data_IF_837198297808
#
_entry.id   IF_837198297808
#
_cell.length_a   1.000
_cell.length_b   1.000
_cell.length_c   1.000
_cell.angle_alpha   90.00
_cell.angle_beta   90.00
_cell.angle_gamma   90.00
#
_symmetry.space_group_name_H-M   'P 1'
#
loop_
_entity.id
_entity.type
_entity.pdbx_description
1 polymer ?
#
# COMPACT_ATOMS: atom_id res chain seq x y z
N UNK A 1 25.04 4.36 -26.43
CA UNK A 1 26.00 3.42 -25.92
C UNK A 1 26.93 4.84 -24.71
N UNK A 2 26.19 4.31 -24.02
CA UNK A 2 27.07 4.78 -22.42
C UNK A 2 26.83 3.62 -21.64
N UNK A 3 28.50 3.21 -21.54
CA UNK A 3 28.89 2.07 -20.28
C UNK A 3 29.57 2.49 -19.69
N UNK A 4 29.09 2.35 -18.16
CA UNK A 4 30.03 2.54 -16.90
C UNK A 4 29.45 2.01 -15.87
N UNK A 5 30.21 0.72 -15.52
CA UNK A 5 31.48 0.06 -15.20
C UNK A 5 31.68 1.13 -14.22
N UNK A 6 31.65 0.89 -12.97
CA UNK A 6 31.42 0.63 -11.12
C UNK A 6 32.40 -0.58 -10.59
N UNK A 7 33.58 -0.67 -11.07
CA UNK A 7 34.09 -1.48 -10.14
C UNK A 7 34.25 -0.73 -8.82
N UNK A 8 34.55 -1.97 -7.73
CA UNK A 8 34.29 -2.23 -5.53
C UNK A 8 36.00 -1.39 -5.63
N UNK A 9 35.64 -0.79 -4.43
CA UNK A 9 36.80 -1.96 -3.47
C UNK A 9 35.81 -1.70 -1.81
N UNK A 10 35.82 -2.69 -0.93
CA UNK A 10 36.61 -3.51 -0.67
C UNK A 10 37.56 -3.36 0.76
N UNK A 11 36.97 -4.61 1.71
CA UNK A 11 37.47 -4.49 3.16
C UNK A 11 36.73 -6.34 3.47
N UNK A 12 37.94 -6.82 3.35
CA UNK A 12 38.95 -7.64 4.29
C UNK A 12 38.35 -7.76 5.69
N UNK A 13 38.31 -8.97 6.74
CA UNK A 13 39.28 -10.20 6.27
C UNK A 13 39.09 -10.95 7.22
N UNK A 14 39.34 -12.36 6.87
CA UNK A 14 39.68 -13.46 7.92
C UNK A 14 38.43 -14.86 8.27
N UNK A 15 38.55 -15.90 7.66
CA UNK A 15 39.04 -17.51 8.22
C UNK A 15 38.33 -17.57 9.33
N UNK A 16 38.09 -19.10 8.52
CA UNK A 16 38.16 -20.39 9.47
C UNK A 16 37.20 -21.65 8.89
N UNK A 17 37.86 -22.46 7.64
CA UNK A 17 38.58 -23.59 7.84
C UNK A 17 37.23 -24.48 7.86
N UNK A 18 37.36 -25.85 6.90
CA UNK A 18 36.81 -26.54 7.61
C UNK A 18 36.14 -27.76 6.24
N UNK A 19 36.83 -28.20 5.76
CA UNK A 19 36.21 -30.13 5.09
C UNK A 19 34.80 -30.04 4.40
N UNK A 20 35.32 -30.60 3.51
CA UNK A 20 35.48 -31.72 3.12
C UNK A 20 34.21 -33.03 2.63
N UNK A 21 34.12 -33.58 1.92
CA UNK A 21 33.28 -34.49 1.49
C UNK A 21 31.75 -34.80 1.29
N UNK A 22 31.10 -35.30 0.69
CA UNK A 22 31.24 -35.85 -0.21
C UNK A 22 30.58 -37.61 0.13
N UNK A 23 29.57 -38.23 -1.28
CA UNK A 23 28.95 -39.23 -0.95
C UNK A 23 27.54 -39.25 0.00
N UNK A 24 26.25 -39.89 -0.46
CA UNK A 24 25.82 -41.31 -0.67
C UNK A 24 24.52 -41.56 -0.02
N UNK A 25 23.69 -41.43 -0.76
CA UNK A 25 22.32 -42.19 -0.44
C UNK A 25 21.89 -42.97 0.27
N UNK A 26 21.34 -42.90 1.56
CA UNK A 26 20.88 -44.47 2.02
C UNK A 26 20.28 -45.41 1.54
N UNK A 27 20.72 -46.51 1.27
CA UNK A 27 19.83 -47.72 1.10
C UNK A 27 20.61 -49.10 1.77
N UNK A 28 20.08 -49.70 2.64
CA UNK A 28 20.10 -50.05 3.52
C UNK A 28 20.64 -51.66 3.30
N UNK A 29 21.56 -52.45 4.36
CA UNK A 29 21.59 -53.68 4.54
C UNK A 29 21.68 -54.17 5.72
N UNK A 30 21.29 -55.57 6.18
CA UNK A 30 21.46 -56.20 7.58
C UNK A 30 20.15 -57.05 7.86
N UNK A 31 20.03 -58.10 8.15
CA UNK A 31 20.75 -58.95 7.31
C UNK A 31 20.76 -60.02 9.35
N UNK A 32 19.77 -60.95 9.43
CA UNK A 32 20.07 -62.20 9.98
C UNK A 32 19.01 -63.32 9.94
N UNK A 33 19.18 -64.28 9.54
CA UNK A 33 19.95 -65.56 9.79
C UNK A 33 19.76 -66.76 10.26
N UNK A 34 19.78 -67.89 9.16
CA UNK A 34 19.46 -69.07 9.44
C UNK A 34 18.48 -69.82 8.99
N UNK A 35 18.30 -71.07 8.12
CA UNK A 35 19.33 -72.43 8.07
C UNK A 35 18.73 -73.27 7.16
N UNK A 36 19.36 -73.75 6.16
CA UNK A 36 19.28 -74.91 5.33
C UNK A 36 20.57 -75.25 4.79
N UNK A 37 21.38 -76.45 5.28
CA UNK A 37 22.78 -77.03 4.43
C UNK A 37 22.00 -78.15 3.80
N UNK A 38 22.29 -78.46 2.32
CA UNK A 38 22.86 -79.65 2.10
C UNK A 38 22.72 -79.78 0.36
N UNK A 39 23.41 -79.69 0.03
CA UNK A 39 23.28 -80.13 -1.86
C UNK A 39 24.21 -80.08 -2.68
N UNK A 40 25.12 -80.82 -2.53
CA UNK A 40 26.63 -80.99 -3.71
C UNK A 40 26.14 -80.66 -4.94
N UNK A 41 26.94 -79.90 -5.96
CA UNK A 41 26.47 -80.12 -7.67
C UNK A 41 27.48 -78.81 -8.18
N UNK A 42 28.52 -78.82 -8.62
CA UNK A 42 29.00 -77.34 -9.30
C UNK A 42 28.82 -77.32 -10.35
N UNK A 43 27.73 -76.02 -10.37
CA UNK A 43 27.91 -75.17 -11.90
C UNK A 43 27.54 -74.07 -10.99
N UNK A 44 28.68 -72.91 -11.75
CA UNK A 44 28.90 -71.69 -11.66
C UNK A 44 27.28 -71.01 -11.98
N UNK A 45 26.88 -69.87 -10.84
CA UNK A 45 25.58 -69.19 -11.05
C UNK A 45 25.15 -68.89 -12.32
N UNK A 46 24.24 -69.42 -13.23
CA UNK A 46 23.95 -69.32 -14.74
C UNK A 46 24.07 -67.62 -14.71
N UNK A 47 24.73 -68.25 -15.92
CA UNK A 47 25.43 -66.41 -16.84
C UNK A 47 23.96 -65.70 -17.28
N UNK A 48 23.87 -64.14 -17.00
CA UNK A 48 23.23 -63.80 -17.73
C UNK A 48 22.43 -64.30 -18.82
N UNK A 49 23.13 -64.90 -20.16
CA UNK A 49 22.68 -65.17 -21.12
C UNK A 49 22.11 -66.34 -21.00
N UNK A 50 22.54 -67.67 -20.04
CA UNK A 50 21.73 -68.17 -19.40
C UNK A 50 20.43 -68.30 -19.61
N UNK A 51 20.40 -67.87 -17.89
CA UNK A 51 19.32 -66.89 -17.57
C UNK A 51 17.89 -66.45 -18.43
N UNK A 52 18.80 -65.73 -19.57
CA UNK A 52 17.70 -65.11 -20.63
C UNK A 52 17.41 -66.14 -21.73
N UNK A 53 18.19 -66.93 -21.92
CA UNK A 53 17.60 -68.04 -22.69
C UNK A 53 17.15 -69.21 -22.05
N UNK A 54 16.64 -68.99 -20.91
CA UNK A 54 16.17 -69.78 -19.85
C UNK A 54 14.37 -69.57 -20.24
N UNK A 55 14.07 -68.52 -20.68
CA UNK A 55 12.74 -68.29 -20.75
C UNK A 55 12.54 -66.77 -20.43
N UNK A 56 13.25 -65.83 -19.75
CA UNK A 56 13.67 -64.60 -19.20
C UNK A 56 13.62 -63.55 -20.52
N UNK A 57 13.82 -64.02 -21.75
CA UNK A 57 14.17 -62.81 -22.75
C UNK A 57 12.94 -62.41 -22.81
N UNK A 58 11.56 -62.54 -23.11
CA UNK A 58 10.13 -61.91 -23.54
C UNK A 58 10.39 -60.91 -21.67
N UNK A 59 10.73 -61.37 -21.22
CA UNK A 59 10.42 -60.36 -19.78
C UNK A 59 11.24 -58.86 -19.72
N UNK A 60 12.72 -59.59 -20.02
CA UNK A 60 13.76 -58.70 -20.26
C UNK A 60 13.82 -57.44 -21.35
N UNK A 61 13.27 -58.24 -22.18
CA UNK A 61 12.74 -56.99 -23.57
C UNK A 61 11.48 -56.77 -23.14
N UNK A 62 10.76 -56.58 -22.59
CA UNK A 62 9.43 -55.81 -22.05
C UNK A 62 9.87 -54.78 -21.42
N UNK A 63 10.89 -55.37 -20.11
CA UNK A 63 11.33 -54.02 -19.78
C UNK A 63 12.58 -53.05 -19.57
N UNK A 64 13.31 -53.87 -21.00
CA UNK A 64 14.45 -53.15 -21.90
C UNK A 64 13.46 -51.66 -22.40
N UNK A 65 12.01 -52.31 -22.77
CA UNK A 65 11.19 -51.56 -24.20
C UNK A 65 10.74 -50.57 -23.17
N UNK A 66 10.54 -50.30 -21.94
CA UNK A 66 9.57 -50.23 -20.88
C UNK A 66 10.63 -49.28 -20.40
N UNK A 67 11.87 -48.87 -19.96
CA UNK A 67 12.86 -48.19 -19.79
C UNK A 67 13.12 -47.58 -20.68
N UNK A 68 13.19 -47.61 -22.10
CA UNK A 68 13.15 -47.27 -22.99
C UNK A 68 12.00 -45.89 -23.55
N UNK A 69 11.34 -46.44 -22.96
CA UNK A 69 9.59 -45.37 -23.78
C UNK A 69 9.56 -44.39 -22.14
N UNK A 70 9.91 -45.08 -21.39
CA UNK A 70 9.92 -44.10 -19.94
C UNK A 70 11.33 -43.11 -19.97
N UNK A 71 12.50 -43.13 -20.20
CA UNK A 71 13.45 -42.77 -20.62
C UNK A 71 13.17 -41.76 -21.98
N UNK A 72 12.66 -41.77 -23.08
CA UNK A 72 12.10 -41.41 -23.85
C UNK A 72 11.02 -39.71 -23.88
N UNK A 73 10.09 -40.68 -22.93
CA UNK A 73 9.19 -39.77 -22.48
C UNK A 73 9.70 -38.82 -21.33
N UNK A 74 10.69 -39.30 -20.32
CA UNK A 74 11.34 -38.21 -19.57
C UNK A 74 12.39 -37.34 -20.35
N UNK A 75 12.85 -37.75 -21.05
CA UNK A 75 13.99 -37.40 -22.09
C UNK A 75 13.42 -36.03 -22.42
N UNK A 76 11.90 -36.20 -23.60
CA UNK A 76 10.77 -35.82 -23.97
C UNK A 76 9.90 -34.62 -23.05
N UNK A 77 9.84 -34.97 -21.85
CA UNK A 77 9.34 -34.07 -21.07
C UNK A 77 10.61 -32.83 -20.57
N UNK A 78 11.62 -32.94 -20.56
CA UNK A 78 12.87 -32.82 -20.01
C UNK A 78 13.21 -32.04 -21.13
N UNK A 79 13.15 -32.07 -22.39
CA UNK A 79 12.97 -31.19 -23.65
C UNK A 79 12.19 -30.07 -23.72
N UNK A 80 11.01 -30.51 -23.41
CA UNK A 80 9.82 -29.88 -23.31
C UNK A 80 10.13 -28.68 -22.49
N UNK A 81 10.11 -28.97 -21.09
CA UNK A 81 9.95 -27.80 -20.02
C UNK A 81 11.85 -27.38 -20.49
N UNK A 82 12.32 -27.83 -20.52
CA UNK A 82 13.93 -26.80 -20.84
C UNK A 82 13.67 -26.18 -22.62
N UNK A 83 12.44 -26.23 -23.21
CA UNK A 83 12.84 -25.41 -24.53
C UNK A 83 11.33 -24.58 -23.64
N UNK A 84 10.22 -24.87 -23.33
CA UNK A 84 9.65 -23.61 -23.01
C UNK A 84 10.04 -22.56 -22.01
N UNK A 85 11.25 -22.95 -20.57
CA UNK A 85 11.82 -22.43 -19.96
C UNK A 85 13.04 -21.81 -21.16
N UNK A 86 13.29 -22.06 -21.51
CA UNK A 86 14.41 -21.28 -22.94
C UNK A 86 13.73 -20.75 -24.12
N UNK A 87 12.79 -21.08 -24.13
CA UNK A 87 11.97 -19.51 -24.80
C UNK A 87 12.11 -18.95 -23.93
N UNK A 88 13.35 -17.56 -23.91
CA UNK A 88 13.31 -16.41 -23.15
C UNK A 88 12.29 -15.67 -23.43
N UNK A 89 11.82 -14.69 -22.64
CA UNK A 89 10.77 -13.88 -22.88
C UNK A 89 11.15 -12.84 -24.36
N UNK A 90 11.77 -12.97 -25.07
CA UNK A 90 12.20 -12.54 -26.06
C UNK A 90 11.23 -13.37 -27.49
N UNK A 91 11.07 -14.72 -27.07
CA UNK A 91 10.22 -15.48 -27.92
C UNK A 91 8.25 -15.39 -27.37
N UNK A 92 7.87 -15.26 -25.79
CA UNK A 92 7.04 -15.06 -25.20
C UNK A 92 6.60 -13.91 -25.34
N UNK A 93 7.75 -12.84 -25.41
CA UNK A 93 6.96 -11.39 -26.25
C UNK A 93 6.60 -11.73 -27.75
N UNK A 94 7.39 -12.71 -28.65
CA UNK A 94 7.09 -12.89 -30.00
C UNK A 94 6.04 -13.48 -29.74
N UNK A 95 5.43 -14.60 -29.15
CA UNK A 95 4.36 -15.22 -29.42
C UNK A 95 3.32 -14.75 -28.42
N UNK A 96 3.38 -13.11 -27.44
CA UNK A 96 2.20 -13.16 -27.31
C UNK A 96 1.70 -12.34 -28.90
N UNK A 97 0.86 -13.42 -29.37
CA UNK A 97 0.31 -13.12 -30.93
C UNK A 97 0.18 -11.69 -31.30
N UNK A 98 0.53 -10.96 -32.52
CA UNK A 98 0.21 -9.85 -32.94
C UNK A 98 -1.29 -9.58 -32.31
N UNK A 99 -2.29 -10.25 -32.05
CA UNK A 99 -3.45 -10.22 -31.65
C UNK A 99 -2.74 -9.87 -29.85
N UNK A 100 -2.37 -10.25 -29.10
CA UNK A 100 -2.39 -10.01 -27.70
C UNK A 100 -1.48 -8.74 -27.18
N UNK A 101 -0.39 -8.30 -28.50
CA UNK A 101 -0.11 -6.74 -28.27
C UNK A 101 -1.19 -5.82 -28.75
N UNK A 102 -1.61 -6.03 -29.69
CA UNK A 102 -3.01 -5.42 -30.69
C UNK A 102 -3.61 -4.82 -29.32
N UNK A 103 -4.59 -6.07 -28.73
CA UNK A 103 -5.23 -6.12 -27.12
C UNK A 103 -4.76 -5.37 -26.05
N UNK A 104 -3.57 -5.46 -26.05
CA UNK A 104 -2.46 -5.01 -24.77
C UNK A 104 -2.89 -3.17 -25.30
N UNK A 105 -1.89 -2.27 -26.85
CA UNK A 105 -2.36 -1.74 -26.75
C UNK A 105 -3.68 -1.14 -27.42
N UNK A 106 -4.52 -1.83 -27.82
CA UNK A 106 -6.30 -1.26 -27.84
C UNK A 106 -6.87 -1.27 -26.66
N UNK A 107 -6.38 -1.75 -25.50
CA UNK A 107 -6.71 -1.27 -23.88
C UNK A 107 -5.86 -0.22 -23.37
N UNK A 108 -4.84 -0.17 -23.93
CA UNK A 108 -4.26 1.15 -23.59
C UNK A 108 -4.84 2.20 -24.55
N UNK A 109 -5.11 2.03 -25.85
CA UNK A 109 -5.52 3.42 -26.36
C UNK A 109 -6.86 3.51 -25.30
N UNK A 110 -7.92 2.92 -24.91
CA UNK A 110 -9.27 2.97 -24.53
C UNK A 110 -9.06 3.62 -23.92
N UNK A 111 -8.20 3.25 -22.88
CA UNK A 111 -7.94 3.71 -21.51
C UNK A 111 -7.97 5.39 -21.25
N UNK A 112 -6.91 5.20 -22.63
CA UNK A 112 -6.90 6.74 -22.42
C UNK A 112 -7.45 7.27 -23.59
N UNK A 113 -8.60 6.72 -23.32
CA UNK A 113 -9.59 7.92 -24.49
C UNK A 113 -10.35 7.77 -23.55
N UNK A 114 -10.71 6.50 -22.53
CA UNK A 114 -11.82 7.29 -21.35
C UNK A 114 -11.03 7.79 -20.32
N UNK A 115 -9.82 8.09 -19.64
CA UNK A 115 -9.03 9.06 -19.09
C UNK A 115 -9.28 10.16 -19.76
N UNK A 116 -9.18 10.36 -20.94
CA UNK A 116 -9.71 11.83 -21.70
C UNK A 116 -10.59 12.27 -21.50
N UNK A 117 -11.70 11.52 -21.88
CA UNK A 117 -12.86 11.48 -21.70
C UNK A 117 -13.74 12.55 -20.42
N UNK A 118 -13.47 10.97 -19.47
CA UNK A 118 -13.71 11.53 -18.14
C UNK A 118 -12.87 12.98 -17.53
N UNK A 119 -11.56 13.14 -17.95
CA UNK A 119 -10.85 14.48 -18.01
C UNK A 119 -11.85 15.45 -18.72
N UNK A 120 -12.58 15.74 -19.79
CA UNK A 120 -13.04 16.37 -20.37
C UNK A 120 -13.96 16.45 -19.50
N UNK A 121 -14.96 15.48 -19.17
CA UNK A 121 -16.66 15.68 -18.19
C UNK A 121 -15.99 16.22 -17.10
N UNK A 122 -15.12 15.91 -16.59
CA UNK A 122 -14.70 16.53 -15.20
C UNK A 122 -14.69 18.01 -15.32
N UNK A 123 -14.01 18.37 -16.51
CA UNK A 123 -13.45 19.72 -16.14
C UNK A 123 -15.15 20.67 -16.87
N UNK A 124 -15.77 19.49 -17.44
CA UNK A 124 -17.41 20.50 -18.08
C UNK A 124 -18.10 21.09 -17.00
N UNK A 125 -17.87 19.73 -16.08
CA UNK A 125 -19.13 19.56 -14.71
C UNK A 125 -18.17 20.84 -13.63
N UNK A 126 -16.79 20.62 -13.46
CA UNK A 126 -16.07 21.22 -13.05
C UNK A 126 -15.98 23.03 -13.05
N UNK A 127 -16.50 23.45 -14.38
CA UNK A 127 -17.10 24.66 -14.90
C UNK A 127 -17.90 25.41 -14.57
N UNK A 128 -19.14 24.60 -14.76
CA UNK A 128 -20.76 24.70 -14.46
C UNK A 128 -20.62 24.41 -12.86
N UNK A 129 -19.94 23.91 -12.22
CA UNK A 129 -20.04 23.93 -10.71
C UNK A 129 -19.57 25.13 -10.22
N UNK A 130 -18.57 26.14 -10.59
CA UNK A 130 -18.20 27.29 -10.82
C UNK A 130 -18.84 28.32 -10.68
N UNK A 131 -19.88 28.02 -11.83
CA UNK A 131 -21.22 28.86 -12.16
C UNK A 131 -22.08 28.87 -11.11
N UNK A 132 -22.44 27.60 -10.98
CA UNK A 132 -23.70 27.23 -9.76
C UNK A 132 -22.92 27.54 -8.44
N UNK A 133 -22.21 27.76 -8.30
CA UNK A 133 -21.18 28.19 -6.63
C UNK A 133 -21.54 29.90 -6.46
N UNK A 134 -21.43 30.09 -7.82
CA UNK A 134 -21.26 32.03 -8.02
C UNK A 134 -22.19 32.13 -7.63
N UNK A 135 -23.58 31.14 -8.48
CA UNK A 135 -25.12 31.81 -7.99
C UNK A 135 -25.69 31.94 -6.87
N UNK A 136 -25.37 31.00 -6.68
CA UNK A 136 -25.74 30.24 -5.00
C UNK A 136 -24.80 31.11 -3.85
N UNK A 137 -23.85 32.26 -3.95
CA UNK A 137 -22.96 33.16 -3.62
C UNK A 137 -22.40 32.29 -2.67
N UNK A 138 -21.95 31.30 -2.94
CA UNK A 138 -20.86 30.43 -2.12
C UNK A 138 -19.04 30.32 -2.82
N UNK A 139 -18.27 30.30 -2.19
CA UNK A 139 -17.41 30.85 -2.72
C UNK A 139 -16.27 29.50 -3.81
N UNK A 140 -16.26 30.27 -5.10
CA UNK A 140 -16.01 29.45 -6.10
C UNK A 140 -14.73 28.56 -5.74
N UNK A 141 -13.96 28.73 -4.97
CA UNK A 141 -12.61 28.03 -4.73
C UNK A 141 -13.34 26.74 -3.68
N UNK A 142 -14.47 26.13 -3.58
CA UNK A 142 -15.01 25.14 -2.74
C UNK A 142 -15.43 24.20 -3.86
N UNK A 143 -15.22 24.31 -5.19
CA UNK A 143 -15.50 23.76 -6.80
C UNK A 143 -13.92 22.58 -6.21
N UNK A 144 -13.01 22.64 -5.88
CA UNK A 144 -11.77 21.77 -6.05
C UNK A 144 -12.62 20.71 -4.88
N UNK A 145 -13.11 20.98 -4.13
CA UNK A 145 -13.38 20.12 -3.17
C UNK A 145 -14.76 19.24 -3.72
N UNK A 146 -15.58 19.48 -4.58
CA UNK A 146 -17.15 18.59 -5.08
C UNK A 146 -16.48 17.38 -5.45
N UNK A 147 -17.31 16.59 -5.74
CA UNK A 147 -17.56 15.15 -6.34
C UNK A 147 -17.92 15.10 -8.01
N UNK A 148 -17.00 14.77 -8.55
CA UNK A 148 -17.00 15.30 -10.13
C UNK A 148 -17.20 13.92 -10.87
N UNK A 149 -17.61 13.10 -10.32
CA UNK A 149 -18.60 11.37 -10.64
C UNK A 149 -19.47 11.34 -11.59
N UNK A 150 -20.51 12.76 -11.79
CA UNK A 150 -21.09 12.68 -12.54
C UNK A 150 -21.86 13.99 -11.80
N UNK A 151 -23.32 14.61 -12.93
CA UNK A 151 -23.67 15.66 -12.89
C UNK A 151 -24.35 15.60 -11.32
N UNK A 152 -25.32 14.22 -10.91
CA UNK A 152 -26.07 14.09 -9.88
C UNK A 152 -25.20 14.36 -8.50
N UNK A 153 -23.55 13.49 -8.71
CA UNK A 153 -23.17 13.52 -7.31
C UNK A 153 -22.32 15.40 -7.24
N UNK A 154 -21.96 15.41 -8.09
CA UNK A 154 -21.98 17.45 -8.23
C UNK A 154 -22.87 18.00 -7.53
N UNK A 155 -23.84 17.89 -7.81
CA UNK A 155 -25.00 18.69 -7.59
C UNK A 155 -25.59 18.35 -6.37
N UNK A 156 -25.71 17.47 -5.58
CA UNK A 156 -25.70 16.57 -4.19
C UNK A 156 -24.46 16.94 -3.37
N UNK A 157 -23.17 16.98 -3.80
CA UNK A 157 -22.13 17.84 -3.32
C UNK A 157 -22.38 19.38 -2.97
N UNK A 158 -22.47 20.16 -4.18
CA UNK A 158 -22.95 21.49 -4.02
C UNK A 158 -23.71 21.93 -2.71
N UNK A 159 -25.23 21.19 -3.22
CA UNK A 159 -26.19 21.48 -1.79
C UNK A 159 -25.85 20.93 -0.49
N UNK A 160 -25.18 19.88 -0.11
CA UNK A 160 -24.08 19.82 0.99
C UNK A 160 -23.47 20.51 1.21
N UNK A 161 -22.26 21.72 0.55
CA UNK A 161 -21.73 22.17 1.07
C UNK A 161 -22.53 23.51 1.00
N UNK A 162 -23.30 23.76 0.87
CA UNK A 162 -24.27 24.96 0.72
C UNK A 162 -25.14 25.11 1.92
N UNK A 163 -25.88 23.69 2.67
CA UNK A 163 -26.15 23.75 3.97
C UNK A 163 -25.15 23.88 5.30
N UNK A 164 -23.90 23.27 4.76
CA UNK A 164 -23.08 23.05 6.04
C UNK A 164 -22.65 24.54 6.26
N UNK A 165 -22.41 25.44 4.80
CA UNK A 165 -21.91 26.91 5.02
C UNK A 165 -22.71 27.51 5.47
N UNK A 166 -24.24 27.67 5.09
CA UNK A 166 -25.02 28.27 5.34
C UNK A 166 -25.31 28.16 7.04
N UNK A 167 -25.52 26.97 7.46
CA UNK A 167 -25.74 26.56 9.38
C UNK A 167 -24.47 27.04 10.03
N UNK A 168 -22.74 26.98 9.44
CA UNK A 168 -21.57 27.92 10.10
C UNK A 168 -22.08 29.46 9.80
N UNK A 169 -22.82 29.91 9.08
CA UNK A 169 -22.61 31.67 8.81
C UNK A 169 -23.88 31.85 9.78
N UNK A 170 -25.23 30.96 9.85
CA UNK A 170 -25.87 31.30 10.73
C UNK A 170 -25.44 31.60 12.33
N UNK A 171 -24.73 30.34 12.35
CA UNK A 171 -24.37 30.08 13.90
C UNK A 171 -23.55 31.59 14.17
N UNK A 172 -22.48 31.65 13.49
CA UNK A 172 -21.61 33.17 13.43
C UNK A 172 -22.29 33.55 13.87
N UNK A 173 -23.17 34.02 13.23
CA UNK A 173 -24.21 35.67 13.37
C UNK A 173 -24.75 35.81 14.36
N UNK A 174 -25.08 34.99 14.85
CA UNK A 174 -26.27 34.57 16.23
C UNK A 174 -24.79 34.57 17.09
N UNK A 175 -23.97 34.04 17.12
CA UNK A 175 -22.61 34.35 17.99
C UNK A 175 -22.24 35.51 18.15
N UNK A 176 -22.41 36.69 16.95
CA UNK A 176 -21.93 37.94 16.95
C UNK A 176 -23.31 38.68 17.35
N UNK A 177 -24.49 38.14 17.33
CA UNK A 177 -25.60 39.17 17.66
C UNK A 177 -25.36 38.95 19.35
N UNK A 178 -25.39 37.98 19.70
CA UNK A 178 -25.15 37.20 21.42
C UNK A 178 -24.48 38.83 22.10
N UNK A 179 -23.74 39.48 21.46
CA UNK A 179 -22.89 40.45 21.75
C UNK A 179 -21.62 39.86 21.99
N UNK A 180 -20.45 40.71 21.91
CA UNK A 180 -18.69 40.58 23.02
C UNK A 180 -19.26 40.31 24.43
N UNK A 181 -18.78 39.77 25.56
CA UNK A 181 -18.37 39.78 26.49
C UNK A 181 -18.33 41.39 26.71
N UNK A 182 -19.63 42.31 27.93
CA UNK A 182 -19.82 42.92 27.60
C UNK A 182 -18.33 43.52 28.42
N UNK A 183 -17.92 45.17 28.15
CA UNK A 183 -16.52 45.68 28.62
C UNK A 183 -17.06 45.59 30.68
N UNK A 184 -15.84 44.80 31.07
CA UNK A 184 -16.08 44.48 32.43
C UNK A 184 -16.35 45.91 32.93
N UNK A 185 -17.43 45.75 33.95
CA UNK A 185 -17.51 47.61 34.76
C UNK A 185 -16.57 47.92 35.35
N UNK A 186 -16.26 48.83 35.16
CA UNK A 186 -14.96 49.61 35.53
C UNK A 186 -14.81 48.86 37.39
N UNK A 187 -13.81 48.49 37.99
CA UNK A 187 -14.17 47.84 39.34
C UNK A 187 -14.66 49.18 39.81
N UNK A 188 -15.52 48.79 40.69
CA UNK A 188 -16.43 49.60 41.43
C UNK A 188 -15.41 48.85 42.64
N UNK A 189 -14.69 50.36 42.62
CA UNK A 189 -13.63 50.60 44.17
C UNK A 189 -15.13 51.27 45.41
N UNK A 190 -16.44 49.94 45.95
CA UNK A 190 -17.08 50.37 47.02
C UNK A 190 -16.41 51.16 48.01
N UNK A 191 -16.06 52.29 47.36
CA UNK A 191 -15.92 53.42 48.72
C UNK A 191 -16.87 54.55 48.37
N UNK A 192 -18.56 54.38 49.09
CA UNK A 192 -19.40 55.40 48.87
C UNK A 192 -19.14 56.54 49.57
N UNK A 193 -19.73 57.60 49.33
CA UNK A 193 -19.96 58.93 49.93
C UNK A 193 -19.62 58.79 51.54
N UNK A 194 -20.24 57.68 52.11
CA UNK A 194 -20.34 57.57 53.92
C UNK A 194 -19.36 57.14 53.77
N UNK A 195 -18.51 56.09 53.40
CA UNK A 195 -17.59 55.44 53.96
C UNK A 195 -16.47 56.12 53.62
N UNK A 196 -16.22 57.26 52.92
CA UNK A 196 -15.44 58.19 52.68
C UNK A 196 -15.75 59.43 53.51
N UNK A 197 -16.56 59.62 54.12
CA UNK A 197 -17.19 60.89 55.14
C UNK A 197 -16.44 59.91 56.41
N UNK A 198 -16.50 58.40 56.89
CA UNK A 198 -15.82 58.38 57.80
C UNK A 198 -14.46 58.13 57.81
N UNK A 199 -13.66 57.81 56.47
CA UNK A 199 -12.39 57.51 56.39
C UNK A 199 -11.52 58.95 57.01
N UNK A 200 -10.32 58.22 57.40
CA UNK A 200 -9.66 59.32 58.30
C UNK A 200 -8.24 60.42 57.03
N UNK A 201 -7.81 60.75 57.54
CA UNK A 201 -7.24 61.77 56.67
C UNK A 201 -5.99 60.55 55.57
N UNK A 202 -5.42 60.13 56.43
CA UNK A 202 -4.68 59.18 55.72
C UNK A 202 -4.85 58.20 54.45
N UNK A 203 -6.53 57.69 54.91
CA UNK A 203 -7.11 56.72 54.17
C UNK A 203 -7.59 57.39 52.98
N UNK A 204 -8.08 58.74 53.05
CA UNK A 204 -8.39 59.77 51.62
C UNK A 204 -7.10 60.05 51.25
N UNK A 205 -5.95 60.11 51.49
CA UNK A 205 -4.88 60.78 50.97
C UNK A 205 -4.59 59.20 50.02
N UNK A 206 -4.71 58.27 50.90
CA UNK A 206 -4.60 56.57 49.44
C UNK A 206 -5.15 56.93 48.76
N UNK A 207 -6.34 56.95 48.91
CA UNK A 207 -7.47 56.80 47.88
C UNK A 207 -7.47 58.19 46.76
N UNK A 208 -6.75 59.52 47.45
CA UNK A 208 -6.25 60.46 45.77
C UNK A 208 -5.13 59.58 45.29
N UNK A 209 -4.71 59.40 45.90
CA UNK A 209 -2.93 58.57 45.03
C UNK A 209 -3.28 57.34 44.49
N UNK A 210 -4.22 56.21 45.11
CA UNK A 210 -4.36 55.35 44.01
C UNK A 210 -5.98 55.13 43.04
N UNK A 211 -6.72 56.21 43.21
CA UNK A 211 -8.09 56.26 42.76
C UNK A 211 -8.34 57.21 42.69
N UNK A 212 -7.60 58.25 41.89
CA UNK A 212 -7.70 59.87 42.26
C UNK A 212 -9.55 60.50 41.26
N UNK A 213 -9.84 59.52 40.67
CA UNK A 213 -11.08 59.67 40.15
C UNK A 213 -12.38 59.42 40.93
N UNK A 214 -12.44 58.72 41.52
CA UNK A 214 -13.21 58.30 42.93
C UNK A 214 -13.10 58.89 43.61
N UNK A 215 -11.78 59.79 44.42
CA UNK A 215 -11.33 60.77 45.48
C UNK A 215 -12.28 62.45 44.34
N UNK A 216 -12.12 62.48 43.75
CA UNK A 216 -13.20 63.97 43.31
C UNK A 216 -14.77 63.63 43.06
N UNK A 217 -14.88 62.52 42.74
CA UNK A 217 -16.23 62.07 42.81
C UNK A 217 -16.70 62.32 44.30
N UNK A 218 -16.47 61.76 45.79
CA UNK A 218 -16.85 61.68 46.41
C UNK A 218 -16.11 63.05 46.92
N UNK A 219 -15.18 63.89 47.10
CA UNK A 219 -15.29 64.65 47.58
C UNK A 219 -15.97 65.92 47.37
N UNK A 220 -16.54 65.65 46.06
CA UNK A 220 -17.53 66.43 45.86
C UNK A 220 -17.02 68.08 45.84
N UNK A 221 -16.00 68.30 44.49
CA UNK A 221 -15.32 69.18 44.32
C UNK A 221 -15.23 68.96 42.41
#
# INVERSE_FOLDING_TARGET
MNIQFFAEPGNDAGADVGNGGGSGGEGGSGGTGGDDSGGNGGTEPPTFDELLKGGHQAEFDRRVQKAIDTALTNAQQKWNALTDDKLSEAEKLAKMTQGERDKYNQRKKEKELADKEAAITKRELMAEAKITLAEKKLPVGLAEVLSYTDADSCNKSIDAVEKAFQEAVEAAVQDRLKGGTPPGRAPESTVTKEEYSKMGYAERLKLKTENPELFKQLSGK
#
